data_IF_831829346319
#
_entry.id   IF_831829346319
#
_cell.length_a   1.000
_cell.length_b   1.000
_cell.length_c   1.000
_cell.angle_alpha   90.00
_cell.angle_beta   90.00
_cell.angle_gamma   90.00
#
_symmetry.space_group_name_H-M   'P 1'
#
loop_
_entity.id
_entity.type
_entity.pdbx_description
1 polymer ?
#
# COMPACT_ATOMS: atom_id res chain seq x y z
N UNK A 1 -7.44 -9.10 -5.58
CA UNK A 1 -9.00 -8.35 -5.45
C UNK A 1 -9.83 -7.57 -6.13
N UNK A 2 -8.63 -5.94 -6.52
CA UNK A 2 -9.58 -5.12 -7.10
C UNK A 2 -8.83 -3.88 -7.05
N UNK A 3 -8.93 -3.14 -7.67
CA UNK A 3 -8.11 -1.58 -8.19
C UNK A 3 -8.18 -0.99 -6.65
N UNK A 4 -7.63 -0.20 -6.66
CA UNK A 4 -7.59 0.92 -5.57
C UNK A 4 -6.64 2.14 -5.42
N UNK A 5 -6.94 2.87 -4.62
CA UNK A 5 -5.60 4.32 -5.18
C UNK A 5 -5.43 4.44 -3.34
N UNK A 6 -4.27 5.10 -2.94
CA UNK A 6 -3.89 5.09 -1.75
C UNK A 6 -4.43 6.83 -1.57
N UNK A 7 -5.02 7.10 -0.39
CA UNK A 7 -5.63 8.45 -0.45
C UNK A 7 -4.86 9.44 0.77
N UNK A 8 -3.57 8.87 1.18
CA UNK A 8 -2.88 9.58 1.83
C UNK A 8 -1.27 9.15 1.32
N UNK A 9 -0.49 10.22 1.56
CA UNK A 9 0.71 10.36 1.05
C UNK A 9 1.14 9.88 2.32
N UNK A 10 2.09 8.68 2.56
CA UNK A 10 3.25 8.81 4.07
C UNK A 10 3.99 7.15 3.70
N UNK A 11 4.78 6.99 4.87
CA UNK A 11 5.83 5.49 4.46
C UNK A 11 4.84 4.62 5.32
N UNK A 12 4.61 3.52 4.11
CA UNK A 12 3.91 2.06 4.40
C UNK A 12 4.90 0.99 4.36
N UNK A 13 4.60 0.16 5.15
CA UNK A 13 5.30 -1.15 5.29
C UNK A 13 4.96 -1.97 4.11
N UNK A 14 6.39 -3.06 3.97
CA UNK A 14 6.63 -3.66 2.73
C UNK A 14 6.09 -4.94 3.36
N UNK A 15 5.38 -5.92 2.36
CA UNK A 15 5.40 -7.02 3.22
C UNK A 15 6.67 -8.31 3.28
N UNK A 16 6.64 -8.84 4.49
CA UNK A 16 7.90 -9.88 4.11
C UNK A 16 9.57 -9.13 4.56
N UNK A 17 9.61 -7.68 4.64
CA UNK A 17 11.12 -7.46 4.52
C UNK A 17 10.53 -6.32 5.35
N UNK A 18 11.75 -5.75 6.48
CA UNK A 18 11.51 -4.44 7.70
C UNK A 18 11.55 -3.01 6.84
N UNK A 19 11.12 -3.26 5.66
CA UNK A 19 11.65 -1.73 4.91
C UNK A 19 10.19 -0.92 4.88
N UNK A 20 10.29 0.26 4.53
CA UNK A 20 9.18 1.13 4.21
C UNK A 20 8.79 1.73 2.68
N UNK A 21 8.06 2.08 2.15
CA UNK A 21 7.61 2.32 0.59
C UNK A 21 6.99 3.60 1.18
N UNK A 22 7.31 4.90 0.76
CA UNK A 22 6.56 5.80 0.54
C UNK A 22 5.95 6.16 -0.92
N UNK A 23 4.80 5.92 -0.65
CA UNK A 23 3.98 6.42 -1.51
C UNK A 23 2.95 7.33 -1.32
N UNK A 24 2.37 8.34 -2.20
CA UNK A 24 1.76 9.32 -2.49
C UNK A 24 0.59 9.10 -2.44
N UNK A 25 -0.46 9.80 -2.27
CA UNK A 25 -1.89 9.85 -2.89
C UNK A 25 -1.93 10.05 -4.04
N UNK A 26 -3.24 9.29 -4.66
CA UNK A 26 -3.28 8.96 -5.88
C UNK A 26 -3.06 7.70 -6.18
N UNK A 27 -1.98 7.09 -5.15
CA UNK A 27 -0.53 6.12 -6.12
C UNK A 27 -1.77 4.88 -6.33
N UNK A 28 -1.42 4.31 -7.51
CA UNK A 28 -2.67 3.18 -7.61
C UNK A 28 -2.52 2.11 -7.48
N UNK A 29 -2.76 1.04 -6.86
CA UNK A 29 -2.42 -0.44 -6.08
C UNK A 29 -3.36 -1.08 -6.40
N UNK A 30 -3.09 -2.71 -6.55
CA UNK A 30 -3.78 -3.68 -6.76
C UNK A 30 -3.85 -4.28 -5.27
N UNK A 31 -5.46 -4.37 -4.78
CA UNK A 31 -5.30 -5.35 -3.46
C UNK A 31 -5.71 -6.63 -4.02
N UNK A 32 -4.58 -7.09 -3.34
CA UNK A 32 -4.00 -8.81 -3.55
C UNK A 32 -4.66 -9.80 -2.49
N UNK A 33 -4.67 -9.20 -1.09
CA UNK A 33 -5.32 -9.98 -0.36
C UNK A 33 -5.78 -9.62 1.26
N UNK A 34 -6.52 -9.83 2.01
CA UNK A 34 -6.57 -9.24 3.21
C UNK A 34 -5.40 -10.14 4.26
N UNK A 35 -4.68 -9.27 4.88
CA UNK A 35 -3.60 -9.66 5.42
C UNK A 35 -3.96 -10.05 7.10
N UNK A 36 -4.44 -8.80 7.54
CA UNK A 36 -4.91 -9.39 9.02
C UNK A 36 -6.00 -8.64 9.21
N UNK A 37 -6.78 -8.41 10.65
CA UNK A 37 -7.12 -7.50 11.32
C UNK A 37 -6.26 -6.66 12.61
N UNK A 38 -6.49 -6.05 12.61
CA UNK A 38 -5.52 -4.96 13.61
C UNK A 38 -6.53 -4.80 14.40
N UNK A 39 -6.66 -5.34 15.80
CA UNK A 39 -7.48 -5.02 16.68
C UNK A 39 -7.08 -3.73 17.83
N UNK A 40 -5.85 -3.41 17.42
CA UNK A 40 -5.51 -2.29 18.29
C UNK A 40 -6.12 -1.01 17.54
N UNK A 41 -5.90 -0.78 16.09
CA UNK A 41 -6.95 0.36 15.11
C UNK A 41 -8.00 -0.48 14.91
N UNK A 42 -8.36 -1.24 15.57
CA UNK A 42 -9.81 -1.71 14.69
C UNK A 42 -10.26 -1.88 13.70
N UNK A 43 -9.03 -2.23 12.11
CA UNK A 43 -9.19 -2.46 10.66
C UNK A 43 -8.38 -3.44 10.19
N UNK A 44 -9.06 -3.43 9.17
CA UNK A 44 -8.45 -4.78 7.99
C UNK A 44 -7.06 -3.98 7.91
N UNK A 45 -5.96 -4.83 7.42
CA UNK A 45 -5.19 -4.54 6.90
C UNK A 45 -4.98 -5.22 5.54
N UNK A 46 -4.92 -5.05 4.44
CA UNK A 46 -4.51 -5.66 3.23
C UNK A 46 -2.95 -5.26 2.47
N UNK A 47 -2.58 -6.84 1.49
CA UNK A 47 -1.38 -7.11 0.80
C UNK A 47 -2.14 -5.98 -0.15
N UNK A 48 -1.34 -4.98 -0.61
CA UNK A 48 -1.45 -4.18 -2.02
C UNK A 48 -0.54 -4.73 -2.67
N UNK A 49 -0.08 -4.53 -4.19
CA UNK A 49 0.54 -4.37 -5.24
C UNK A 49 1.08 -3.08 -5.53
N UNK A 50 2.00 -2.56 -5.52
CA UNK A 50 2.17 -1.06 -6.07
C UNK A 50 2.33 -1.21 -7.82
N UNK A 51 1.40 -0.26 -8.27
CA UNK A 51 0.96 -0.12 -9.34
C UNK A 51 1.73 1.41 -10.22
N UNK A 52 2.91 1.01 -11.21
CA UNK A 52 3.16 2.51 -11.69
C UNK A 52 3.66 3.54 -10.77
N UNK A 53 3.92 2.85 -10.01
CA UNK A 53 5.24 4.09 -8.65
C UNK A 53 5.51 5.23 -9.61
N UNK A 54 5.11 6.09 -8.79
CA UNK A 54 6.09 7.79 -9.55
C UNK A 54 7.48 8.21 -9.14
N UNK A 55 7.63 8.63 -9.66
CA UNK A 55 8.80 8.76 -9.75
C UNK A 55 9.78 9.23 -8.59
N UNK A 56 9.22 10.01 -7.56
CA UNK A 56 9.31 10.23 -6.02
C UNK A 56 9.48 8.90 -5.57
N UNK A 57 8.67 7.87 -5.86
CA UNK A 57 8.49 6.50 -4.66
C UNK A 57 9.71 5.76 -5.59
N UNK A 58 9.70 5.52 -7.01
CA UNK A 58 10.93 5.15 -7.38
C UNK A 58 12.40 5.45 -7.04
N UNK A 59 12.54 6.83 -6.67
CA UNK A 59 13.57 7.19 -5.75
C UNK A 59 14.25 6.60 -4.91
N UNK A 60 13.04 6.55 -3.92
CA UNK A 60 13.23 5.56 -2.47
C UNK A 60 13.05 3.84 -2.44
N UNK A 61 13.44 3.92 -4.15
CA UNK A 61 13.47 2.14 -3.92
C UNK A 61 12.43 1.26 -4.30
N UNK A 62 11.06 2.06 -4.40
CA UNK A 62 9.74 1.49 -4.59
C UNK A 62 9.68 0.91 -6.19
N UNK A 63 9.70 -0.51 -6.56
CA UNK A 63 9.25 -0.72 -8.09
C UNK A 63 7.68 -1.06 -7.62
N UNK A 64 7.80 -0.98 -9.13
CA UNK A 64 6.39 -1.74 -9.44
C UNK A 64 6.39 -3.04 -9.24
N UNK A 65 5.13 -3.76 -8.67
CA UNK A 65 4.95 -4.85 -7.94
C UNK A 65 5.47 -4.86 -6.62
N UNK A 66 5.86 -3.93 -6.09
CA UNK A 66 6.37 -4.42 -4.34
C UNK A 66 5.09 -3.94 -3.66
N UNK A 67 4.82 -5.38 -2.88
CA UNK A 67 3.84 -5.60 -1.64
C UNK A 67 4.13 -4.77 -0.44
N UNK A 68 3.15 -3.98 -0.16
CA UNK A 68 2.86 -2.74 0.82
C UNK A 68 1.47 -3.44 2.14
N UNK A 69 2.00 -3.25 3.10
CA UNK A 69 0.63 -3.54 4.01
C UNK A 69 -0.05 -2.14 4.07
N UNK A 70 -1.53 -2.35 4.04
CA UNK A 70 -2.21 -0.81 3.91
C UNK A 70 -3.12 -0.93 4.84
N UNK A 71 -3.64 -0.39 5.61
CA UNK A 71 -5.05 -0.39 6.27
C UNK A 71 -6.16 0.47 5.46
N UNK A 72 -6.92 -0.23 5.93
CA UNK A 72 -8.48 0.13 4.77
C UNK A 72 -8.72 1.75 4.71
N UNK A 73 -8.65 2.42 5.62
CA UNK A 73 -9.09 3.58 6.23
C UNK A 73 -8.18 4.53 4.74
N UNK A 74 -6.75 3.93 4.31
CA UNK A 74 -5.70 4.66 3.11
C UNK A 74 -5.96 4.07 1.97
N UNK A 75 -7.02 3.43 1.89
CA UNK A 75 -7.50 2.67 0.61
C UNK A 75 -9.26 3.51 0.01
N UNK A 76 -9.06 3.61 -1.17
CA UNK A 76 -10.40 4.09 -1.95
C UNK A 76 -10.39 3.16 -3.26
N UNK A 77 -11.55 2.31 -3.15
CA UNK A 77 -11.76 1.42 -4.17
C UNK A 77 -12.15 1.56 -5.32
N UNK A 78 -11.76 1.58 -5.95
CA UNK A 78 -12.06 2.25 -7.30
C UNK A 78 -13.23 1.57 -8.07
#
# INVERSE_FOLDING_TARGET
>A
MGDAKITETRYYDQHGNKKVALLEKGQEVRIEDLYKFDEYHFENVYLCKVVNPSDQSKNYGVKDGTIVEVYSEYLEVA
#
